data_IF_729175220478
#
_entry.id   IF_729175220478
#
_cell.length_a   1.000
_cell.length_b   1.000
_cell.length_c   1.000
_cell.angle_alpha   90.00
_cell.angle_beta   90.00
_cell.angle_gamma   90.00
#
_symmetry.space_group_name_H-M   'P 1'
#
loop_
_entity.id
_entity.type
_entity.pdbx_description
1 polymer ?
#
# COMPACT_ATOMS: atom_id res chain seq x y z
N UNK A 1 -49.69 -19.20 19.77
CA UNK A 1 -50.51 -18.95 19.06
C UNK A 1 -50.22 -18.21 17.82
N UNK A 2 -51.34 -19.01 16.79
CA UNK A 2 -50.92 -18.10 15.43
C UNK A 2 -50.52 -19.14 14.91
N UNK A 3 -51.45 -19.65 13.47
CA UNK A 3 -51.82 -19.94 12.22
C UNK A 3 -50.30 -20.64 11.45
N UNK A 4 -50.36 -22.30 11.82
CA UNK A 4 -51.19 -22.89 10.46
C UNK A 4 -51.13 -22.49 8.99
N UNK A 5 -50.02 -23.91 8.17
CA UNK A 5 -50.19 -24.29 6.78
C UNK A 5 -48.49 -24.10 6.11
N UNK A 6 -47.82 -23.94 4.97
CA UNK A 6 -47.94 -25.77 4.21
C UNK A 6 -46.37 -25.65 4.33
N UNK A 7 -45.81 -26.79 4.28
CA UNK A 7 -45.33 -27.86 3.37
C UNK A 7 -45.44 -27.90 2.08
N UNK A 8 -43.73 -28.90 1.75
CA UNK A 8 -43.76 -29.70 0.99
C UNK A 8 -42.68 -29.02 -0.88
N UNK A 9 -41.98 -29.88 -1.60
CA UNK A 9 -41.46 -29.73 -2.37
C UNK A 9 -40.46 -29.11 -3.16
N UNK A 10 -39.60 -29.22 -3.72
CA UNK A 10 -39.19 -30.21 -4.44
C UNK A 10 -37.21 -30.35 -4.27
N UNK A 11 -36.93 -30.97 -4.05
CA UNK A 11 -36.12 -31.98 -4.64
C UNK A 11 -35.18 -31.63 -5.99
N UNK A 12 -34.05 -31.91 -5.93
CA UNK A 12 -32.90 -32.47 -7.53
C UNK A 12 -33.16 -31.71 -8.42
N UNK A 13 -31.56 -31.27 -8.70
CA UNK A 13 -30.58 -31.46 -10.17
C UNK A 13 -28.97 -31.77 -9.90
N UNK A 14 -28.76 -32.82 -9.56
CA UNK A 14 -28.05 -33.75 -10.71
C UNK A 14 -26.01 -32.46 -11.44
N UNK A 15 -25.28 -33.64 -11.32
CA UNK A 15 -24.12 -33.02 -11.56
C UNK A 15 -24.11 -33.24 -13.46
N UNK A 16 -23.28 -32.75 -13.76
CA UNK A 16 -22.85 -32.70 -15.30
C UNK A 16 -21.41 -32.63 -15.16
N UNK A 17 -20.90 -33.43 -15.20
CA UNK A 17 -19.23 -33.73 -15.93
C UNK A 17 -19.62 -34.31 -17.61
N UNK A 18 -19.16 -33.81 -18.44
CA UNK A 18 -18.91 -34.17 -19.62
C UNK A 18 -17.98 -33.76 -20.13
N UNK A 19 -16.43 -34.10 -20.36
CA UNK A 19 -16.17 -34.79 -21.66
C UNK A 19 -16.22 -34.41 -22.94
N UNK A 20 -14.87 -33.79 -23.52
CA UNK A 20 -15.34 -34.10 -25.24
C UNK A 20 -13.69 -34.35 -25.46
N UNK A 21 -14.01 -35.80 -25.76
CA UNK A 21 -12.52 -36.06 -26.40
C UNK A 21 -12.74 -35.92 -28.60
N UNK A 22 -11.77 -35.71 -29.17
CA UNK A 22 -11.42 -36.57 -30.15
C UNK A 22 -10.59 -35.30 -31.36
N UNK A 23 -9.96 -35.48 -31.39
CA UNK A 23 -8.59 -36.08 -32.46
C UNK A 23 -8.89 -36.19 -33.69
N UNK A 24 -7.78 -35.67 -34.25
CA UNK A 24 -7.47 -36.10 -35.85
C UNK A 24 -5.55 -35.52 -35.93
N UNK A 25 -5.34 -37.18 -35.90
CA UNK A 25 -3.71 -37.14 -36.41
C UNK A 25 -3.59 -36.84 -37.60
N UNK A 26 -2.47 -36.30 -37.63
CA UNK A 26 -1.43 -36.41 -38.73
C UNK A 26 -0.36 -36.90 -38.87
N UNK A 27 0.03 -37.89 -39.52
CA UNK A 27 1.42 -38.97 -39.54
C UNK A 27 2.29 -38.05 -40.60
N UNK A 28 3.17 -37.95 -40.12
CA UNK A 28 4.28 -37.63 -41.19
C UNK A 28 5.66 -38.66 -40.19
N UNK A 29 6.06 -39.74 -41.27
CA UNK A 29 7.13 -40.80 -40.87
C UNK A 29 8.36 -40.13 -41.16
N UNK A 30 9.32 -39.96 -40.43
CA UNK A 30 10.90 -40.61 -40.26
C UNK A 30 12.04 -40.19 -41.04
N UNK A 31 12.97 -39.65 -40.85
CA UNK A 31 14.36 -40.07 -41.03
C UNK A 31 15.31 -39.80 -40.20
N UNK A 32 15.73 -40.62 -40.05
CA UNK A 32 17.09 -40.81 -38.76
C UNK A 32 18.33 -40.39 -39.23
N UNK A 33 18.93 -39.59 -38.91
CA UNK A 33 20.19 -39.62 -39.16
C UNK A 33 21.09 -39.90 -37.90
N UNK A 34 21.74 -40.25 -37.83
CA UNK A 34 23.15 -40.18 -36.40
C UNK A 34 23.83 -39.17 -35.98
N UNK A 35 23.83 -38.00 -35.46
CA UNK A 35 24.71 -36.93 -35.10
C UNK A 35 24.91 -36.48 -33.78
N UNK A 36 26.06 -36.78 -33.07
CA UNK A 36 26.68 -36.19 -31.94
C UNK A 36 25.71 -35.45 -31.18
N UNK A 37 26.29 -35.94 -29.87
CA UNK A 37 25.08 -35.62 -28.25
C UNK A 37 26.36 -34.51 -27.85
N UNK A 38 26.96 -33.54 -28.88
CA UNK A 38 27.77 -32.37 -28.12
C UNK A 38 27.69 -30.62 -28.37
N UNK A 39 26.51 -30.58 -28.82
CA UNK A 39 26.22 -29.44 -29.50
C UNK A 39 24.90 -28.58 -29.37
N UNK A 40 23.82 -28.55 -28.24
CA UNK A 40 22.81 -28.09 -28.26
C UNK A 40 22.61 -27.55 -26.93
N UNK A 41 23.96 -26.92 -26.37
CA UNK A 41 23.98 -25.86 -24.76
C UNK A 41 24.61 -24.78 -24.92
N UNK A 42 24.24 -24.28 -25.91
CA UNK A 42 24.94 -22.33 -25.71
C UNK A 42 23.84 -21.24 -25.85
N UNK A 43 23.07 -21.45 -24.69
CA UNK A 43 21.95 -20.25 -24.93
C UNK A 43 21.36 -20.00 -23.39
N UNK A 44 21.93 -20.23 -22.28
CA UNK A 44 21.52 -19.99 -21.29
C UNK A 44 21.44 -18.30 -20.87
N UNK A 45 20.87 -17.61 -21.83
CA UNK A 45 21.29 -15.84 -21.20
C UNK A 45 20.74 -16.47 -19.89
N UNK A 46 21.81 -15.94 -18.55
CA UNK A 46 21.52 -15.27 -17.65
C UNK A 46 20.73 -14.50 -17.52
N UNK A 47 19.26 -14.78 -16.93
CA UNK A 47 18.53 -13.67 -16.40
C UNK A 47 18.81 -13.10 -15.46
N UNK A 48 19.46 -11.49 -15.76
CA UNK A 48 19.62 -10.68 -14.96
C UNK A 48 18.56 -10.28 -13.96
N UNK A 49 18.68 -10.28 -12.67
CA UNK A 49 17.99 -9.85 -11.82
C UNK A 49 17.36 -8.69 -12.41
N UNK A 50 15.52 -8.80 -12.93
CA UNK A 50 14.62 -7.31 -13.56
C UNK A 50 14.94 -6.56 -12.13
N UNK A 51 15.67 -5.68 -12.19
CA UNK A 51 14.84 -4.81 -11.20
C UNK A 51 13.88 -4.06 -11.28
N UNK A 52 12.46 -4.35 -10.91
CA UNK A 52 11.48 -4.34 -10.99
C UNK A 52 11.42 -2.78 -10.34
N UNK A 53 11.76 -1.70 -11.64
CA UNK A 53 11.56 -0.24 -11.16
C UNK A 53 10.46 -0.01 -11.27
N UNK A 54 9.91 0.59 -9.35
CA UNK A 54 8.71 0.16 -9.16
C UNK A 54 7.75 1.13 -10.66
N UNK A 55 6.29 1.10 -10.89
CA UNK A 55 5.81 2.02 -11.98
C UNK A 55 5.95 3.19 -11.58
N UNK A 56 6.17 4.06 -12.91
CA UNK A 56 6.54 5.34 -12.99
C UNK A 56 5.09 6.33 -11.85
N UNK A 57 5.92 6.71 -10.93
CA UNK A 57 4.78 7.20 -9.93
C UNK A 57 5.84 8.98 -9.83
N UNK A 58 5.69 9.98 -10.18
CA UNK A 58 6.17 11.12 -9.94
C UNK A 58 6.25 11.34 -8.20
N UNK A 59 5.72 10.96 -7.13
CA UNK A 59 6.39 11.03 -5.91
C UNK A 59 5.28 10.69 -5.05
N UNK A 60 5.75 10.55 -3.60
CA UNK A 60 5.14 9.43 -2.80
C UNK A 60 5.68 10.92 -1.29
N UNK A 61 3.92 10.60 -0.95
CA UNK A 61 3.66 11.53 0.04
C UNK A 61 2.96 10.91 1.36
N UNK A 62 3.92 10.94 2.32
CA UNK A 62 4.12 10.04 3.70
C UNK A 62 3.42 11.01 4.49
N UNK A 63 2.79 10.40 5.96
CA UNK A 63 2.30 10.90 7.14
C UNK A 63 3.41 10.78 7.92
N UNK A 64 3.63 11.85 8.82
CA UNK A 64 4.67 11.24 9.83
C UNK A 64 4.53 10.49 10.82
N UNK A 65 3.86 10.97 11.91
CA UNK A 65 3.12 9.88 13.12
C UNK A 65 2.13 9.54 12.66
N UNK A 66 2.32 7.73 13.06
CA UNK A 66 0.83 7.27 12.94
C UNK A 66 1.43 6.14 11.69
N UNK A 67 2.49 6.75 10.48
CA UNK A 67 2.64 6.31 9.44
C UNK A 67 4.37 5.77 9.28
N UNK A 68 5.20 7.00 9.02
CA UNK A 68 6.75 6.41 8.97
C UNK A 68 7.29 6.22 10.19
N UNK A 69 6.69 6.88 11.29
CA UNK A 69 7.31 6.97 12.19
C UNK A 69 6.10 7.08 14.08
N UNK A 70 6.36 6.50 15.00
CA UNK A 70 5.53 6.41 15.92
C UNK A 70 3.87 6.03 15.63
N UNK A 71 4.00 4.61 16.23
CA UNK A 71 3.01 3.29 15.88
C UNK A 71 2.19 3.93 16.39
N UNK A 72 0.67 4.34 16.40
CA UNK A 72 -0.30 4.47 16.93
C UNK A 72 -0.35 5.84 17.49
N UNK A 73 0.08 6.88 16.32
CA UNK A 73 0.22 8.16 16.57
C UNK A 73 0.78 8.62 17.80
N UNK A 74 0.86 8.28 18.98
CA UNK A 74 0.84 8.53 20.39
C UNK A 74 1.58 9.93 20.54
N UNK A 75 2.43 10.48 19.84
CA UNK A 75 3.18 12.19 20.28
C UNK A 75 1.77 13.04 20.26
N UNK A 76 0.99 12.73 19.78
CA UNK A 76 -0.24 13.73 19.41
C UNK A 76 -1.44 13.74 21.16
N UNK A 77 -1.23 12.33 21.72
CA UNK A 77 -2.04 12.15 22.91
C UNK A 77 -0.81 12.58 24.44
N UNK A 78 0.58 12.03 23.87
CA UNK A 78 1.19 12.08 25.19
C UNK A 78 2.80 13.09 25.00
N UNK A 79 2.10 14.13 25.85
CA UNK A 79 3.96 15.02 25.69
C UNK A 79 5.21 14.31 26.14
N UNK A 80 6.09 13.90 25.82
CA UNK A 80 7.11 13.63 26.20
C UNK A 80 7.63 12.07 26.42
N UNK A 81 7.79 11.39 25.50
CA UNK A 81 8.28 9.51 25.92
C UNK A 81 9.18 10.02 24.89
N UNK A 82 10.22 9.05 24.77
CA UNK A 82 11.86 9.07 24.21
C UNK A 82 11.55 8.07 22.97
N UNK A 83 10.85 7.03 22.86
CA UNK A 83 10.23 5.96 21.87
C UNK A 83 9.43 6.41 20.54
N UNK A 84 9.11 7.58 20.86
CA UNK A 84 8.40 7.87 19.67
C UNK A 84 8.51 8.23 17.67
N UNK A 85 10.08 8.46 18.07
CA UNK A 85 10.66 8.30 17.42
C UNK A 85 11.58 6.65 16.02
N UNK A 86 11.08 6.10 16.62
CA UNK A 86 10.78 4.66 15.93
C UNK A 86 10.24 4.18 14.80
N UNK A 87 10.62 4.12 13.71
CA UNK A 87 10.39 3.61 12.75
C UNK A 87 9.02 2.74 12.67
N UNK A 88 7.95 2.71 12.11
CA UNK A 88 7.20 1.97 11.95
C UNK A 88 7.32 0.61 11.18
N UNK A 89 6.68 -0.80 11.12
CA UNK A 89 7.09 -2.12 10.32
C UNK A 89 7.28 -1.61 9.00
N UNK A 90 8.51 -1.77 8.35
CA UNK A 90 8.93 -1.95 6.97
C UNK A 90 9.42 -0.12 6.24
N UNK A 91 9.27 0.67 7.46
CA UNK A 91 9.32 2.27 7.32
C UNK A 91 10.66 2.28 6.50
N UNK A 92 11.58 1.53 7.08
CA UNK A 92 13.25 1.75 6.52
C UNK A 92 13.50 1.57 5.63
N UNK A 93 13.12 0.25 5.60
CA UNK A 93 13.19 -0.68 4.16
C UNK A 93 12.69 -0.29 2.51
N UNK A 94 11.37 0.24 3.62
CA UNK A 94 10.85 0.79 1.64
C UNK A 94 11.53 2.41 1.59
N UNK A 95 11.70 3.04 2.43
CA UNK A 95 12.36 4.31 2.29
C UNK A 95 13.52 4.16 2.12
N UNK A 96 14.55 3.30 2.08
CA UNK A 96 16.19 2.90 1.39
C UNK A 96 15.61 2.60 0.17
N UNK A 97 14.26 1.92 -0.23
CA UNK A 97 14.48 1.49 -1.42
C UNK A 97 14.08 2.32 -2.44
N UNK A 98 13.30 3.13 -1.86
CA UNK A 98 12.13 4.52 -2.61
C UNK A 98 13.45 5.19 -2.87
N UNK A 99 14.48 5.45 -2.06
CA UNK A 99 15.65 6.92 -2.17
C UNK A 99 16.90 6.13 -3.16
N UNK A 100 17.66 4.45 -3.07
CA UNK A 100 18.21 3.71 -4.43
C UNK A 100 17.23 4.17 -5.55
N UNK A 101 16.08 4.12 -5.72
CA UNK A 101 15.59 4.33 -6.91
C UNK A 101 14.93 6.10 -7.22
N UNK A 102 15.78 6.96 -6.49
CA UNK A 102 15.38 8.55 -6.87
C UNK A 102 14.00 8.37 -6.73
N UNK A 103 12.92 8.08 -6.39
CA UNK A 103 11.42 8.46 -5.85
C UNK A 103 12.04 9.74 -4.90
N UNK A 104 11.20 10.55 -5.26
CA UNK A 104 11.09 12.04 -4.65
C UNK A 104 9.53 11.78 -3.92
N UNK A 105 10.32 11.98 -2.06
CA UNK A 105 8.98 11.71 -1.07
C UNK A 105 9.76 12.81 -0.41
N UNK A 106 8.32 13.29 0.41
CA UNK A 106 8.27 14.58 1.38
C UNK A 106 7.32 13.60 2.59
N UNK A 107 7.43 14.39 3.74
CA UNK A 107 6.36 13.83 5.12
C UNK A 107 5.93 15.00 5.04
N UNK A 108 4.38 14.52 6.00
CA UNK A 108 3.58 15.70 6.42
C UNK A 108 2.77 15.29 7.31
N UNK A 109 2.55 16.32 8.48
CA UNK A 109 2.04 16.52 9.65
C UNK A 109 1.65 17.38 10.27
N UNK A 110 0.88 17.63 11.29
CA UNK A 110 -0.15 18.92 11.83
C UNK A 110 1.01 18.89 13.23
N UNK A 111 1.45 18.09 13.59
CA UNK A 111 1.84 18.00 15.11
C UNK A 111 3.08 19.31 15.11
N UNK A 112 3.21 20.12 16.33
CA UNK A 112 4.25 21.30 16.51
C UNK A 112 5.71 20.44 15.93
N UNK A 113 6.50 22.38 15.11
CA UNK A 113 7.36 21.96 14.51
C UNK A 113 8.44 21.11 14.91
N UNK A 114 9.03 21.74 16.27
CA UNK A 114 9.97 21.09 17.15
C UNK A 114 9.89 19.43 17.22
N UNK A 115 8.47 18.93 17.67
CA UNK A 115 7.97 17.75 17.69
C UNK A 115 8.22 16.99 16.35
N UNK A 116 7.55 17.42 15.49
CA UNK A 116 7.84 16.37 14.08
C UNK A 116 9.27 16.11 13.44
N UNK A 117 10.04 17.27 13.77
CA UNK A 117 11.30 17.14 13.63
C UNK A 117 11.91 16.41 14.13
N UNK A 118 11.89 16.07 15.38
CA UNK A 118 12.63 15.44 16.80
C UNK A 118 11.79 13.61 15.89
N UNK A 119 10.67 13.48 15.71
CA UNK A 119 9.98 12.27 15.36
C UNK A 119 10.88 11.77 13.59
N UNK A 120 10.93 12.95 12.73
CA UNK A 120 11.94 12.46 11.31
C UNK A 120 13.01 12.41 11.45
N UNK A 121 13.83 12.36 12.69
CA UNK A 121 15.29 12.11 12.68
C UNK A 121 16.00 10.33 12.26
N UNK A 122 15.09 9.73 12.57
CA UNK A 122 15.52 8.21 12.13
C UNK A 122 15.18 8.27 10.33
N UNK A 123 14.23 9.26 9.37
CA UNK A 123 13.96 9.02 8.36
C UNK A 123 13.96 10.31 7.73
N UNK A 124 14.99 11.89 8.19
CA UNK A 124 15.49 12.25 7.52
C UNK A 124 16.22 12.60 6.48
N UNK A 125 17.11 11.29 6.39
CA UNK A 125 17.83 10.65 5.39
C UNK A 125 17.42 10.72 4.18
N UNK A 126 16.30 10.29 4.05
CA UNK A 126 14.95 9.63 2.66
C UNK A 126 14.22 10.29 2.56
N UNK A 127 13.66 10.75 3.20
CA UNK A 127 12.05 12.10 2.95
C UNK A 127 12.48 13.18 3.18
N UNK A 128 11.68 14.32 2.17
CA UNK A 128 12.08 15.35 2.94
C UNK A 128 10.94 15.94 3.69
N UNK A 129 11.43 17.23 4.80
CA UNK A 129 9.52 17.75 5.36
C UNK A 129 9.02 18.81 4.23
N UNK A 130 7.87 18.35 4.27
CA UNK A 130 6.95 19.25 3.22
C UNK A 130 6.62 20.64 4.25
N UNK A 131 6.71 22.19 3.55
CA UNK A 131 6.24 22.84 3.93
C UNK A 131 4.80 22.80 4.82
N UNK A 132 4.44 23.80 6.03
CA UNK A 132 3.29 23.85 6.45
C UNK A 132 2.49 24.86 5.95
N UNK A 133 1.36 24.14 5.52
CA UNK A 133 0.02 24.76 5.36
C UNK A 133 -0.81 26.12 6.20
N UNK A 134 -1.07 27.46 6.10
CA UNK A 134 -2.21 27.80 6.52
C UNK A 134 -3.44 27.16 6.46
N UNK A 135 -3.31 26.33 5.69
CA UNK A 135 -5.19 25.63 5.69
C UNK A 135 -4.56 24.36 6.41
N UNK A 136 -5.40 23.70 7.60
CA UNK A 136 -5.59 22.70 8.45
C UNK A 136 -6.48 21.64 7.32
N UNK A 137 -5.98 20.42 7.42
CA UNK A 137 -6.56 19.29 7.41
C UNK A 137 -8.05 19.10 7.47
N UNK A 138 -8.71 19.29 6.47
CA UNK A 138 -8.73 17.97 5.66
C UNK A 138 -8.65 19.09 3.99
N UNK A 139 -8.26 20.74 3.94
CA UNK A 139 -8.17 20.89 3.12
C UNK A 139 -6.93 20.84 2.04
N UNK A 140 -6.76 20.44 0.61
CA UNK A 140 -5.63 20.22 -0.26
C UNK A 140 -4.41 20.56 0.25
N UNK A 141 -4.11 21.34 0.54
CA UNK A 141 -3.11 22.41 0.64
C UNK A 141 -1.87 22.27 1.43
N UNK A 142 -2.00 20.90 2.43
CA UNK A 142 -0.70 20.30 2.29
C UNK A 142 -0.02 19.43 1.44
N UNK A 143 -0.65 18.61 0.83
CA UNK A 143 -0.22 17.91 -0.51
C UNK A 143 -0.07 18.89 -1.39
N UNK A 144 -0.60 19.83 -1.89
CA UNK A 144 0.08 20.30 -3.07
C UNK A 144 1.50 21.27 -2.89
N UNK A 145 1.45 21.84 -1.34
CA UNK A 145 2.79 22.74 -1.03
C UNK A 145 3.74 21.29 -1.32
N UNK A 146 3.93 19.80 -0.27
CA UNK A 146 4.80 19.31 -0.70
C UNK A 146 4.73 18.71 -1.94
N UNK A 147 4.02 18.50 -2.83
CA UNK A 147 4.41 18.41 -4.40
C UNK A 147 5.30 19.38 -5.15
N UNK A 148 4.78 20.80 -4.55
CA UNK A 148 5.51 21.87 -5.17
C UNK A 148 6.96 21.93 -4.63
N UNK A 149 7.01 21.71 -3.35
CA UNK A 149 8.46 21.64 -2.39
C UNK A 149 9.50 20.54 -3.35
N UNK A 150 8.75 19.81 -3.66
CA UNK A 150 9.46 18.14 -4.76
C UNK A 150 9.77 18.74 -5.94
N UNK A 151 8.93 20.16 -6.31
CA UNK A 151 9.28 20.24 -7.76
C UNK A 151 8.06 19.05 -8.89
N UNK A 152 7.39 18.73 -8.35
CA UNK A 152 6.91 17.54 -9.21
C UNK A 152 6.14 18.31 -10.46
N UNK A 153 6.39 17.72 -11.76
CA UNK A 153 6.18 18.48 -12.78
C UNK A 153 4.40 17.99 -13.13
N UNK A 154 3.76 17.08 -12.46
CA UNK A 154 2.34 16.20 -13.32
C UNK A 154 1.40 15.67 -12.04
N UNK A 155 0.20 16.03 -11.30
CA UNK A 155 -0.39 15.69 -10.44
C UNK A 155 -0.41 14.58 -10.92
N UNK A 156 -0.94 13.89 -11.39
CA UNK A 156 -0.97 12.46 -12.16
C UNK A 156 -0.29 11.81 -11.38
N UNK A 157 -0.45 10.37 -10.72
CA UNK A 157 0.10 9.56 -10.11
C UNK A 157 0.93 9.93 -9.15
N UNK A 158 0.68 11.09 -8.67
CA UNK A 158 0.93 10.91 -6.74
C UNK A 158 0.32 10.70 -6.12
N UNK A 159 0.73 9.94 -5.01
CA UNK A 159 0.26 9.40 -3.65
C UNK A 159 0.47 9.58 -2.67
N UNK A 160 -0.80 9.60 -1.55
CA UNK A 160 -0.24 9.97 -0.35
C UNK A 160 -0.55 8.93 0.34
N UNK A 161 0.20 8.42 0.88
CA UNK A 161 0.27 7.25 2.45
C UNK A 161 0.17 7.53 4.08
N UNK A 162 -0.98 7.28 5.10
CA UNK A 162 -0.99 7.70 5.80
C UNK A 162 -2.35 7.14 6.17
N UNK A 163 -2.28 6.94 7.91
CA UNK A 163 -3.02 6.14 8.59
C UNK A 163 -3.86 7.10 9.33
N UNK A 164 -3.84 8.56 8.81
CA UNK A 164 -4.48 10.03 9.50
C UNK A 164 -6.10 9.75 8.49
N UNK A 165 -6.89 9.81 9.00
CA UNK A 165 -7.80 9.98 7.92
C UNK A 165 -8.48 11.51 7.44
N UNK A 166 -7.97 12.25 8.46
CA UNK A 166 -8.22 13.80 7.90
C UNK A 166 -7.15 14.37 7.05
N UNK A 167 -5.88 13.78 7.08
CA UNK A 167 -4.54 13.83 6.40
C UNK A 167 -5.08 13.13 4.52
N UNK A 168 -5.48 12.05 5.34
CA UNK A 168 -6.26 11.22 3.73
C UNK A 168 -7.31 12.06 2.76
N UNK A 169 -8.05 12.39 3.71
CA UNK A 169 -9.35 13.49 2.80
C UNK A 169 -8.22 14.30 2.13
N UNK A 170 -7.53 15.12 2.39
CA UNK A 170 -6.51 16.19 2.39
C UNK A 170 -5.71 15.69 0.70
N UNK A 171 -5.20 14.28 0.63
CA UNK A 171 -5.18 13.69 -0.41
C UNK A 171 -6.03 13.47 -1.72
N UNK A 172 -7.24 12.81 -1.03
CA UNK A 172 -8.55 12.86 -1.83
C UNK A 172 -8.79 14.41 -2.30
N UNK A 173 -9.05 15.40 -1.28
CA UNK A 173 -9.19 16.66 -1.65
C UNK A 173 -8.39 17.65 -2.43
N UNK A 174 -7.23 16.80 -2.75
CA UNK A 174 -6.14 17.60 -3.81
C UNK A 174 -5.91 16.16 -4.89
N UNK A 175 -6.41 15.61 -5.15
CA UNK A 175 -6.59 14.53 -6.78
C UNK A 175 -5.38 13.55 -6.42
N UNK A 176 -5.43 13.40 -5.49
CA UNK A 176 -3.55 11.87 -5.34
C UNK A 176 -4.49 10.26 -5.20
N UNK A 177 -4.01 9.38 -5.17
CA UNK A 177 -3.82 8.52 -4.90
C UNK A 177 -3.42 8.47 -3.49
N UNK A 178 -4.80 7.46 -2.82
CA UNK A 178 -4.35 7.75 -1.49
C UNK A 178 -4.32 5.72 -1.01
N UNK A 179 -3.49 5.42 -0.33
CA UNK A 179 -3.24 4.80 0.81
C UNK A 179 -3.27 4.68 2.24
N UNK A 180 -4.78 4.00 2.74
CA UNK A 180 -4.61 3.62 4.39
C UNK A 180 -3.63 2.66 4.46
N UNK A 181 -3.08 3.58 5.73
CA UNK A 181 -2.68 2.44 6.92
C UNK A 181 -3.15 1.78 8.26
N UNK A 182 -3.44 0.49 8.25
CA UNK A 182 -4.86 -0.03 9.00
C UNK A 182 -4.38 -0.58 10.31
N UNK A 183 -2.83 -0.49 10.83
CA UNK A 183 -1.93 -0.99 11.91
C UNK A 183 -1.97 0.58 12.62
N UNK A 184 -1.34 1.17 12.27
CA UNK A 184 -0.06 1.97 12.94
C UNK A 184 -0.73 3.48 12.82
N UNK A 185 -1.73 3.72 12.66
CA UNK A 185 -2.80 4.91 12.55
C UNK A 185 -3.69 5.21 13.54
N UNK A 186 -4.15 6.36 13.89
CA UNK A 186 -4.58 6.71 14.86
C UNK A 186 -6.06 5.63 14.99
N UNK A 187 -6.69 5.20 14.21
CA UNK A 187 -7.28 4.67 14.25
C UNK A 187 -7.67 3.27 15.43
N UNK A 188 -6.42 2.71 14.84
CA UNK A 188 -5.83 1.68 16.29
C UNK A 188 -5.38 2.74 17.58
N UNK A 189 -4.57 3.51 17.50
CA UNK A 189 -4.38 4.55 18.46
C UNK A 189 -3.67 3.76 19.64
N UNK A 190 -3.27 2.76 19.43
CA UNK A 190 -2.22 2.03 20.47
C UNK A 190 -0.49 1.69 20.43
N UNK A 191 0.27 2.28 21.02
CA UNK A 191 1.59 1.96 21.13
C UNK A 191 2.08 0.28 20.61
N UNK A 192 3.24 0.44 20.52
CA UNK A 192 3.79 -0.72 20.09
C UNK A 192 3.75 -2.38 21.12
N UNK A 193 4.02 -1.60 22.41
CA UNK A 193 4.21 -2.76 23.08
C UNK A 193 2.33 -3.31 23.57
N UNK A 194 1.64 -2.18 23.82
CA UNK A 194 -0.13 -2.27 23.46
C UNK A 194 -0.44 -2.99 22.48
N UNK A 195 -0.45 -2.85 21.12
CA UNK A 195 -0.42 -3.88 20.01
C UNK A 195 -0.10 -5.19 20.08
N UNK A 196 1.45 -5.29 20.52
CA UNK A 196 2.14 -6.53 21.04
C UNK A 196 1.18 -7.07 21.69
N UNK A 197 0.81 -6.59 22.95
CA UNK A 197 0.46 -7.19 23.96
C UNK A 197 -1.46 -8.40 23.50
N UNK A 198 -2.01 -7.72 22.85
CA UNK A 198 -2.92 -8.10 22.11
C UNK A 198 -3.16 -9.42 21.33
N UNK A 199 -4.48 -10.21 21.47
CA UNK A 199 -4.79 -11.14 20.55
C UNK A 199 -4.01 -11.26 19.28
N UNK A 200 -4.18 -12.26 18.31
CA UNK A 200 -4.09 -12.33 16.87
C UNK A 200 -6.03 -11.88 16.39
N UNK A 201 -6.56 -12.36 17.10
CA UNK A 201 -7.90 -12.13 16.48
C UNK A 201 -8.50 -10.38 17.37
N UNK A 202 -7.51 -9.87 18.02
CA UNK A 202 -8.33 -8.42 18.79
C UNK A 202 -6.89 -7.70 17.85
N UNK A 203 -5.65 -7.95 17.03
CA UNK A 203 -5.24 -7.48 15.59
C UNK A 203 -6.04 -7.24 14.99
N UNK A 204 -6.49 -8.37 14.04
CA UNK A 204 -7.35 -8.53 13.25
C UNK A 204 -8.63 -7.70 13.19
N UNK A 205 -9.29 -8.27 14.23
CA UNK A 205 -10.79 -6.78 14.66
C UNK A 205 -10.34 -5.80 14.38
N UNK A 206 -9.35 -4.79 15.15
CA UNK A 206 -8.90 -3.76 14.59
C UNK A 206 -8.60 -3.31 13.32
N UNK A 207 -7.82 -3.63 12.60
CA UNK A 207 -7.15 -3.67 11.08
C UNK A 207 -8.25 -3.85 10.51
N UNK A 208 -9.41 -4.47 10.26
CA UNK A 208 -10.61 -4.98 9.58
C UNK A 208 -11.51 -3.53 10.05
N UNK A 209 -11.27 -3.36 11.15
CA UNK A 209 -11.96 -2.11 11.60
C UNK A 209 -11.51 -0.60 10.84
N UNK A 210 -10.21 -0.52 11.12
CA UNK A 210 -9.76 0.75 10.84
C UNK A 210 -9.85 0.61 9.04
N UNK A 211 -9.54 -0.76 7.93
CA UNK A 211 -9.42 -0.46 6.64
C UNK A 211 -11.26 -0.36 6.24
N UNK A 212 -12.29 -1.05 7.14
CA UNK A 212 -13.61 -0.53 6.71
C UNK A 212 -14.00 1.19 6.93
N UNK A 213 -13.34 1.52 7.91
CA UNK A 213 -13.47 3.48 7.87
C UNK A 213 -12.40 3.77 6.78
N UNK A 214 -11.62 3.51 6.22
CA UNK A 214 -10.36 4.09 5.65
C UNK A 214 -11.04 3.80 4.31
N UNK A 215 -11.66 3.14 3.71
CA UNK A 215 -12.56 2.56 2.05
C UNK A 215 -13.57 3.41 2.28
N UNK A 216 -14.74 3.40 3.60
CA UNK A 216 -15.53 4.23 3.90
C UNK A 216 -15.67 5.88 3.04
N UNK A 217 -14.32 6.34 3.41
CA UNK A 217 -13.65 7.51 3.11
C UNK A 217 -13.10 7.90 1.54
N UNK A 218 -13.49 7.01 0.59
CA UNK A 218 -12.66 6.70 -0.79
C UNK A 218 -11.72 6.52 -0.53
N UNK A 219 -10.61 6.00 0.00
CA UNK A 219 -9.06 5.45 -0.22
C UNK A 219 -9.12 4.60 -1.04
N UNK A 220 -8.32 4.90 -1.72
CA UNK A 220 -8.41 3.65 -2.97
C UNK A 220 -7.49 2.42 -2.59
N UNK A 221 -6.67 2.16 -1.39
CA UNK A 221 -5.99 0.82 -1.12
C UNK A 221 -5.71 1.25 0.15
N UNK A 222 -5.36 -0.18 0.79
CA UNK A 222 -5.82 -0.15 2.38
C UNK A 222 -4.22 -0.96 2.40
N UNK A 223 -3.28 -0.69 3.46
CA UNK A 223 -2.19 -2.13 3.42
C UNK A 223 -2.28 -2.42 5.50
N UNK A 224 -1.56 -3.21 5.88
CA UNK A 224 -1.62 -3.62 7.52
C UNK A 224 -0.28 -2.09 7.62
N UNK A 225 1.02 -2.75 7.16
CA UNK A 225 1.83 -1.53 7.10
C UNK A 225 2.95 -1.44 6.17
N UNK A 226 3.95 -0.75 5.58
CA UNK A 226 4.63 -0.51 5.19
C UNK A 226 5.39 -1.06 4.19
N UNK A 227 5.58 -2.54 4.56
CA UNK A 227 6.37 -3.06 4.71
C UNK A 227 5.58 -4.21 2.91
N UNK A 228 4.28 -3.78 3.08
CA UNK A 228 3.15 -3.98 1.51
C UNK A 228 3.48 -2.79 0.75
N UNK A 229 3.90 -1.77 0.43
CA UNK A 229 3.77 -0.73 0.03
C UNK A 229 3.97 -0.73 -1.52
N UNK A 230 5.53 -1.53 -1.49
CA UNK A 230 5.70 -2.07 -3.36
C UNK A 230 4.71 -2.94 -3.78
N UNK A 231 4.44 -3.53 -2.90
CA UNK A 231 3.03 -4.32 -4.42
C UNK A 231 1.82 -3.48 -3.99
N UNK A 232 1.91 -2.63 -3.20
CA UNK A 232 0.24 -1.90 -3.47
C UNK A 232 0.61 -0.85 -4.46
N UNK A 233 1.44 -0.31 -4.64
CA UNK A 233 1.80 0.92 -5.51
C UNK A 233 1.75 -0.01 -7.29
N UNK A 234 2.03 -1.10 -7.29
CA UNK A 234 2.24 -2.44 -8.29
C UNK A 234 0.95 -2.63 -8.68
N UNK A 235 0.25 -2.35 -7.64
CA UNK A 235 -1.79 -2.58 -8.17
C UNK A 235 -2.15 -1.29 -8.23
N UNK A 236 -1.79 -0.52 -8.24
CA UNK A 236 -2.47 0.76 -7.92
C UNK A 236 -1.68 1.12 -9.67
N UNK A 237 -0.44 1.10 -10.52
CA UNK A 237 -0.14 1.16 -11.53
C UNK A 237 -0.91 0.24 -12.60
N UNK A 238 -1.25 -1.36 -12.03
CA UNK A 238 -1.96 -1.73 -13.30
C UNK A 238 -3.62 -1.10 -13.22
N UNK A 239 -4.27 -0.56 -12.87
CA UNK A 239 -5.06 0.28 -12.25
C UNK A 239 -5.25 0.95 -12.91
N UNK A 240 -4.16 1.99 -12.82
CA UNK A 240 -3.47 3.02 -13.58
C UNK A 240 -3.74 2.79 -15.51
N UNK A 241 -3.41 1.77 -15.55
CA UNK A 241 -2.80 1.02 -16.82
C UNK A 241 -4.07 1.02 -17.33
N UNK A 242 -5.40 0.75 -17.07
CA UNK A 242 -6.41 0.16 -17.57
C UNK A 242 -7.52 1.23 -17.24
N UNK A 243 -6.86 2.43 -16.79
CA UNK A 243 -7.61 4.02 -17.03
C UNK A 243 -8.12 4.40 -15.71
N UNK A 244 -8.03 3.51 -14.57
CA UNK A 244 -8.73 4.20 -13.88
C UNK A 244 -7.91 5.17 -13.23
N UNK A 245 -8.53 6.75 -12.39
CA UNK A 245 -8.10 7.63 -12.31
C UNK A 245 -8.46 7.87 -10.44
N UNK A 246 -7.86 8.54 -9.22
CA UNK A 246 -8.36 9.03 -8.68
C UNK A 246 -9.58 9.78 -8.14
#
# INVERSE_FOLDING_TARGET
>A
MGSIKRSARNKSVLSVRRQFKHSHRTFIRMSQKPGSVHEYFRDITMLAPVANSLPDFPALLFGLSGCLVDFGAQAGIKAQEPDFALATPGAIDILQTLSRQGMPCAWIDELPENLSHALAATVSEWVTAAPRPNAKWPAPDACWLALMALKVNQLEGCVLISGDPRLLQSGLNAGLWTIGLASCGPLCGLSPAQWQALSDSEREQRRAHATLKLYAQGVHSVIDHLGELESCLADIALRRSKGEKP
#
